data_IF_252377501108
#
_entry.id   IF_252377501108
#
_cell.length_a   1.000
_cell.length_b   1.000
_cell.length_c   1.000
_cell.angle_alpha   90.00
_cell.angle_beta   90.00
_cell.angle_gamma   90.00
#
_symmetry.space_group_name_H-M   'P 1'
#
loop_
_entity.id
_entity.type
_entity.pdbx_description
1 polymer ?
#
# COMPACT_ATOMS: atom_id res chain seq x y z
N UNK A 1 -5.44 52.17 -23.40
CA UNK A 1 -5.82 50.75 -23.77
C UNK A 1 -6.32 49.82 -22.41
N UNK A 2 -7.53 50.29 -22.00
CA UNK A 2 -8.56 50.08 -20.88
C UNK A 2 -8.21 48.51 -20.60
N UNK A 3 -7.70 47.81 -20.57
CA UNK A 3 -7.29 46.21 -20.21
C UNK A 3 -8.96 45.89 -19.11
N UNK A 4 -10.16 45.31 -20.14
CA UNK A 4 -11.03 44.93 -19.59
C UNK A 4 -10.94 44.31 -18.22
N UNK A 5 -11.68 44.87 -17.14
CA UNK A 5 -11.24 44.29 -15.79
C UNK A 5 -11.36 42.38 -15.53
N UNK A 6 -12.29 42.29 -16.00
CA UNK A 6 -12.85 40.63 -16.55
C UNK A 6 -11.48 39.47 -16.79
N UNK A 7 -10.92 40.63 -17.83
CA UNK A 7 -9.46 39.72 -18.37
C UNK A 7 -8.52 40.02 -17.01
N UNK A 8 -8.39 41.12 -16.27
CA UNK A 8 -7.39 40.73 -15.31
C UNK A 8 -7.85 39.80 -14.15
N UNK A 9 -9.33 39.70 -14.15
CA UNK A 9 -9.77 38.66 -13.08
C UNK A 9 -9.33 37.23 -13.62
N UNK A 10 -9.68 36.53 -14.96
CA UNK A 10 -9.47 35.30 -15.65
C UNK A 10 -8.07 35.38 -15.63
N UNK A 11 -7.07 36.27 -15.78
CA UNK A 11 -5.63 36.02 -15.47
C UNK A 11 -4.78 34.85 -13.97
N UNK A 12 -5.81 36.12 -13.38
CA UNK A 12 -5.35 35.63 -12.02
C UNK A 12 -5.97 34.70 -11.64
N UNK A 13 -6.76 34.66 -11.90
CA UNK A 13 -7.81 32.57 -11.80
C UNK A 13 -7.09 31.75 -12.29
N UNK A 14 -6.40 32.07 -13.84
CA UNK A 14 -5.75 30.84 -14.20
C UNK A 14 -4.16 30.49 -13.85
N UNK A 15 -3.79 31.73 -13.29
CA UNK A 15 -2.47 31.67 -12.44
C UNK A 15 -2.87 30.75 -11.14
N UNK A 16 -3.37 30.90 -10.77
CA UNK A 16 -3.74 30.47 -9.45
C UNK A 16 -4.14 28.72 -9.61
N UNK A 17 -5.07 28.77 -10.64
CA UNK A 17 -4.87 27.07 -10.89
C UNK A 17 -3.60 26.76 -11.67
N UNK A 18 -2.82 27.28 -12.03
CA UNK A 18 -1.60 26.48 -12.56
C UNK A 18 -0.64 26.02 -11.31
N UNK A 19 -0.66 27.76 -10.58
CA UNK A 19 -0.09 27.55 -9.06
C UNK A 19 -0.38 25.98 -8.43
N UNK A 20 -1.52 26.10 -8.23
CA UNK A 20 -2.36 24.53 -7.78
C UNK A 20 -2.07 23.52 -8.52
N UNK A 21 -1.83 23.47 -9.58
CA UNK A 21 -1.76 22.47 -10.60
C UNK A 21 -0.33 21.82 -10.18
N UNK A 22 0.78 22.86 -10.61
CA UNK A 22 2.17 22.49 -10.33
C UNK A 22 2.29 21.79 -8.69
N UNK A 23 1.88 22.41 -8.12
CA UNK A 23 1.47 22.15 -6.25
C UNK A 23 1.22 20.38 -6.48
N UNK A 24 0.34 20.10 -7.25
CA UNK A 24 -0.28 18.99 -6.88
C UNK A 24 0.62 17.77 -7.93
N UNK A 25 0.88 18.28 -8.91
CA UNK A 25 2.25 17.33 -9.82
C UNK A 25 3.07 17.22 -9.07
N UNK A 26 3.83 18.28 -8.62
CA UNK A 26 5.16 17.95 -7.71
C UNK A 26 5.19 17.54 -6.47
N UNK A 27 3.48 17.35 -5.71
CA UNK A 27 3.43 16.57 -4.27
C UNK A 27 3.03 14.78 -5.17
N UNK A 28 2.70 14.59 -6.23
CA UNK A 28 2.68 13.55 -6.87
C UNK A 28 4.13 13.40 -7.43
N UNK A 29 5.50 13.79 -7.26
CA UNK A 29 6.37 13.27 -7.53
C UNK A 29 6.83 12.68 -6.40
N UNK A 30 6.03 11.83 -5.56
CA UNK A 30 6.67 10.55 -5.05
C UNK A 30 7.49 9.84 -5.88
N UNK A 31 8.38 9.35 -5.37
CA UNK A 31 9.39 8.81 -6.06
C UNK A 31 8.69 7.63 -6.21
N UNK A 32 8.56 7.17 -7.35
CA UNK A 32 7.91 6.07 -7.91
C UNK A 32 8.50 4.62 -7.73
N UNK A 33 8.46 4.01 -6.49
CA UNK A 33 9.65 3.02 -5.50
C UNK A 33 9.58 2.04 -6.79
N UNK A 34 10.65 1.91 -7.76
CA UNK A 34 10.65 -0.02 -8.38
C UNK A 34 9.89 -0.59 -7.33
N UNK A 35 9.71 -1.90 -7.81
CA UNK A 35 9.36 -3.07 -6.63
C UNK A 35 10.37 -3.24 -6.27
N UNK A 36 11.47 -3.46 -6.29
CA UNK A 36 13.01 -4.01 -6.10
C UNK A 36 13.42 -2.83 -5.35
N UNK A 37 13.59 -1.90 -4.98
CA UNK A 37 14.04 -0.45 -4.09
C UNK A 37 12.61 -0.68 -2.53
N UNK A 38 11.22 -1.09 -3.20
CA UNK A 38 10.50 -0.54 -1.96
C UNK A 38 10.81 -1.98 -1.21
N UNK A 39 11.41 -3.17 -1.78
CA UNK A 39 11.81 -4.27 -1.54
C UNK A 39 12.74 -3.96 0.03
N UNK A 40 14.21 -3.46 -0.92
CA UNK A 40 14.68 -3.09 0.09
C UNK A 40 14.70 -2.92 1.03
N UNK A 41 13.65 -1.33 1.14
CA UNK A 41 13.37 -0.27 1.39
C UNK A 41 12.76 -0.97 2.99
N UNK A 42 11.97 -1.64 2.30
CA UNK A 42 11.13 -2.51 3.44
C UNK A 42 11.60 -3.19 4.59
N UNK A 43 12.81 -4.27 4.36
CA UNK A 43 13.62 -4.88 4.84
C UNK A 43 14.77 -4.19 5.64
N UNK A 44 15.42 -2.88 5.13
CA UNK A 44 15.59 -2.43 5.84
C UNK A 44 15.61 -1.73 7.10
N UNK A 45 14.29 -1.17 6.65
CA UNK A 45 13.75 -0.22 7.92
C UNK A 45 12.60 -0.74 8.33
N UNK A 46 12.26 -2.37 8.16
CA UNK A 46 11.06 -3.23 9.21
C UNK A 46 12.24 -3.42 9.85
N UNK A 47 13.10 -3.98 10.08
CA UNK A 47 14.46 -4.56 11.36
C UNK A 47 14.47 -3.51 12.21
N UNK A 48 15.06 -2.14 11.87
CA UNK A 48 14.80 -1.09 12.25
C UNK A 48 14.06 -0.34 13.36
N UNK A 49 12.76 0.08 13.06
CA UNK A 49 11.48 -0.13 13.45
C UNK A 49 11.06 -0.69 14.57
N UNK A 50 11.35 -2.70 14.61
CA UNK A 50 10.91 -3.56 15.68
C UNK A 50 11.64 -3.26 16.76
N UNK A 51 13.20 -2.95 16.59
CA UNK A 51 13.87 -2.52 17.55
C UNK A 51 13.35 -1.91 18.75
N UNK A 52 11.96 -0.90 18.34
CA UNK A 52 11.52 0.02 19.01
C UNK A 52 10.33 -0.56 19.42
N UNK A 53 9.52 -1.47 19.46
CA UNK A 53 8.82 -2.16 20.22
C UNK A 53 7.37 -1.93 19.93
N UNK A 54 7.02 -2.03 18.85
CA UNK A 54 5.56 -1.17 18.70
C UNK A 54 5.66 0.08 19.10
N UNK A 55 6.37 0.65 19.16
CA UNK A 55 6.03 2.60 19.30
C UNK A 55 5.69 3.47 18.37
N UNK A 56 4.80 3.71 18.45
CA UNK A 56 4.29 5.13 17.26
C UNK A 56 5.15 5.78 16.88
N UNK A 57 6.70 6.07 18.12
CA UNK A 57 7.29 7.51 17.76
C UNK A 57 8.01 7.19 16.44
N UNK A 58 7.86 5.45 16.18
CA UNK A 58 8.89 5.61 14.39
C UNK A 58 7.94 6.16 13.45
N UNK A 59 6.77 6.66 13.69
CA UNK A 59 6.29 7.58 12.89
C UNK A 59 6.47 9.11 12.35
N UNK A 60 7.37 9.57 13.77
CA UNK A 60 7.81 11.02 13.49
C UNK A 60 9.54 10.75 12.66
N UNK A 61 9.70 9.26 12.82
CA UNK A 61 11.11 9.44 12.01
C UNK A 61 11.12 10.14 10.39
N UNK A 62 12.35 10.65 9.98
CA UNK A 62 12.18 11.69 8.70
C UNK A 62 12.17 10.35 7.33
N UNK A 63 12.61 9.11 8.30
CA UNK A 63 12.64 7.93 6.93
C UNK A 63 11.38 7.15 7.06
N UNK A 64 10.45 7.69 7.70
CA UNK A 64 8.82 6.85 7.68
C UNK A 64 8.10 7.51 6.38
N UNK A 65 7.85 8.37 5.54
CA UNK A 65 7.43 8.43 4.87
C UNK A 65 7.69 7.56 3.40
N UNK A 66 9.30 7.13 3.53
CA UNK A 66 9.80 6.38 2.53
C UNK A 66 9.14 4.85 2.75
N UNK A 67 9.30 4.52 4.26
CA UNK A 67 8.94 3.03 4.82
C UNK A 67 7.74 2.83 3.79
N UNK A 68 6.19 4.14 4.10
CA UNK A 68 4.98 3.76 3.88
C UNK A 68 4.95 3.67 2.67
N UNK A 69 5.39 4.42 1.39
CA UNK A 69 5.51 4.55 0.22
C UNK A 69 6.21 3.31 -0.34
N UNK A 70 7.15 2.26 0.58
CA UNK A 70 7.42 1.19 -0.08
C UNK A 70 6.08 0.23 0.43
N UNK A 71 5.78 0.17 1.38
CA UNK A 71 4.75 -0.28 2.21
C UNK A 71 3.51 -0.49 0.75
N UNK A 72 3.11 0.91 0.39
CA UNK A 72 2.09 0.87 -0.72
C UNK A 72 2.75 -0.06 -1.74
N UNK A 73 4.00 0.41 -2.38
CA UNK A 73 4.10 -0.83 -3.50
C UNK A 73 4.01 -1.80 -3.18
N UNK A 74 4.28 -1.99 -2.41
CA UNK A 74 4.59 -3.98 -2.33
C UNK A 74 3.02 -4.14 -1.97
N UNK A 75 2.46 -3.55 -1.06
CA UNK A 75 1.01 -4.63 -0.40
C UNK A 75 -0.35 -4.24 -1.23
N UNK A 76 0.21 -2.99 -1.59
CA UNK A 76 -1.11 -2.07 -2.43
C UNK A 76 -2.09 -0.59 -1.97
N UNK A 77 -3.03 -0.54 -2.24
CA UNK A 77 -3.87 0.64 -1.81
C UNK A 77 -3.66 1.41 -0.12
N UNK A 78 -4.43 2.00 0.43
CA UNK A 78 -3.88 2.36 1.59
C UNK A 78 -4.14 1.39 2.60
N UNK A 79 -4.98 0.32 2.83
CA UNK A 79 -5.19 -0.38 3.92
C UNK A 79 -4.57 -1.56 3.78
N UNK A 80 -3.79 -2.07 2.68
CA UNK A 80 -2.78 -3.17 3.01
C UNK A 80 -1.64 -2.44 3.19
N UNK A 81 -1.49 -1.27 2.74
CA UNK A 81 -0.42 -0.63 3.14
C UNK A 81 -0.44 -0.07 5.08
N UNK A 82 -1.37 -0.13 5.39
CA UNK A 82 -1.67 0.10 6.63
C UNK A 82 -1.85 -1.08 7.64
N UNK A 83 -2.11 -2.31 6.84
CA UNK A 83 -1.74 -3.35 6.97
C UNK A 83 -0.02 -3.73 7.37
N UNK A 84 0.62 -3.06 6.69
CA UNK A 84 2.00 -3.16 6.30
C UNK A 84 2.54 -2.61 7.97
N UNK A 85 2.28 -1.45 7.81
CA UNK A 85 2.62 -1.03 9.14
C UNK A 85 2.28 -1.32 10.41
N UNK A 86 1.16 -2.40 10.47
CA UNK A 86 0.58 -2.80 11.44
C UNK A 86 1.46 -3.96 11.85
N UNK A 87 2.18 -4.53 10.91
CA UNK A 87 3.30 -5.42 10.73
C UNK A 87 4.57 -5.09 10.91
N UNK A 88 5.09 -4.26 11.33
CA UNK A 88 6.09 -3.28 12.47
C UNK A 88 6.23 -4.07 13.67
N UNK A 89 5.04 -4.19 14.36
CA UNK A 89 4.68 -4.69 15.29
C UNK A 89 5.03 -6.35 15.21
N UNK A 90 4.85 -7.02 14.56
CA UNK A 90 5.29 -8.25 14.36
C UNK A 90 6.31 -8.79 13.97
N UNK A 91 6.85 -10.19 14.17
CA UNK A 91 8.34 -10.18 13.37
C UNK A 91 8.00 -9.94 11.58
N UNK A 92 9.08 -9.41 11.35
CA UNK A 92 9.25 -8.55 9.96
C UNK A 92 9.64 -10.24 9.11
N UNK A 93 8.41 -11.03 8.87
CA UNK A 93 8.09 -12.22 7.79
C UNK A 93 8.90 -11.60 6.39
N UNK A 94 9.91 -12.23 6.29
CA UNK A 94 10.38 -12.09 4.61
C UNK A 94 9.14 -11.87 3.38
N UNK A 95 8.89 -10.94 3.07
CA UNK A 95 7.85 -10.51 1.99
C UNK A 95 7.85 -11.37 0.76
N UNK A 96 7.21 -11.95 0.79
CA UNK A 96 6.95 -13.19 -0.48
C UNK A 96 5.30 -12.38 -1.40
N UNK A 97 5.39 -11.55 -2.41
CA UNK A 97 4.02 -11.28 -3.18
C UNK A 97 3.75 -12.71 -3.14
N UNK A 98 4.07 -13.47 -3.40
CA UNK A 98 3.18 -15.12 -3.93
C UNK A 98 2.66 -15.34 -2.29
N UNK A 99 3.21 -15.94 -1.14
CA UNK A 99 2.44 -15.88 -0.05
C UNK A 99 1.56 -14.96 0.20
N UNK A 100 1.57 -13.59 0.56
CA UNK A 100 0.53 -13.17 0.47
C UNK A 100 -0.77 -12.97 -0.52
N UNK A 101 -0.80 -12.83 -1.78
CA UNK A 101 -1.54 -13.26 -2.60
C UNK A 101 -2.47 -14.81 -2.12
N UNK A 102 -1.64 -15.58 -1.75
CA UNK A 102 -2.35 -17.01 -1.29
C UNK A 102 -2.83 -17.23 0.04
N UNK A 103 -2.46 -16.30 0.91
CA UNK A 103 -3.01 -15.86 1.88
C UNK A 103 -4.35 -15.40 2.46
N UNK A 104 -4.15 -13.80 1.38
CA UNK A 104 -5.57 -13.07 0.98
C UNK A 104 -6.15 -14.26 0.20
N UNK A 105 -5.93 -14.87 -1.02
CA UNK A 105 -7.33 -16.12 -1.53
C UNK A 105 -7.50 -16.93 -0.21
N UNK A 106 -6.96 -17.46 0.56
CA UNK A 106 -7.39 -18.60 1.69
C UNK A 106 -8.16 -17.99 2.98
N UNK A 107 -8.01 -16.24 2.97
CA UNK A 107 -8.74 -16.16 3.83
C UNK A 107 -10.49 -15.56 3.37
N UNK A 108 -9.93 -15.35 1.34
CA UNK A 108 -11.40 -14.82 1.13
C UNK A 108 -12.43 -16.29 0.85
N UNK A 109 -11.36 -17.44 0.81
CA UNK A 109 -12.37 -18.48 0.84
C UNK A 109 -12.74 -18.86 2.13
N UNK A 110 -12.03 -18.67 3.38
CA UNK A 110 -13.16 -18.90 4.47
C UNK A 110 -13.77 -18.25 5.32
N UNK A 111 -13.75 -16.97 4.49
CA UNK A 111 -14.91 -15.79 4.97
C UNK A 111 -16.27 -16.36 3.80
N UNK A 112 -16.03 -17.16 2.25
CA UNK A 112 -17.12 -17.68 2.03
C UNK A 112 -17.75 -18.80 2.61
N UNK A 113 -17.29 -19.70 3.40
CA UNK A 113 -17.45 -20.90 3.89
C UNK A 113 -18.01 -20.50 5.32
N UNK A 114 -17.49 -20.17 5.98
CA UNK A 114 -18.43 -18.76 7.22
C UNK A 114 -19.71 -18.44 6.75
N UNK A 115 -19.92 -17.97 5.45
CA UNK A 115 -21.50 -17.30 4.79
C UNK A 115 -21.59 -17.82 3.86
N UNK A 116 -21.64 -19.78 4.29
CA UNK A 116 -22.65 -20.75 3.86
C UNK A 116 -22.55 -20.54 2.47
N UNK A 117 -21.16 -19.87 1.18
CA UNK A 117 -21.21 -19.35 -0.24
C UNK A 117 -20.57 -20.61 -0.18
N UNK A 118 -20.77 -21.40 -1.48
CA UNK A 118 -20.42 -22.50 -2.38
C UNK A 118 -18.58 -22.24 -2.15
N UNK A 119 -17.70 -22.78 -2.07
CA UNK A 119 -15.70 -22.47 -2.12
C UNK A 119 -15.44 -22.95 -3.34
N UNK A 120 -15.83 -24.05 -3.51
CA UNK A 120 -15.14 -24.83 -5.48
C UNK A 120 -14.54 -24.10 -6.07
N UNK A 121 -14.83 -23.10 -6.34
CA UNK A 121 -14.08 -22.17 -7.02
C UNK A 121 -13.26 -21.18 -6.77
N UNK A 122 -13.55 -21.09 -5.57
CA UNK A 122 -12.62 -20.26 -4.79
C UNK A 122 -11.33 -21.20 -4.64
N UNK A 123 -11.45 -22.80 -4.12
CA UNK A 123 -10.37 -23.06 -3.77
C UNK A 123 -9.73 -24.11 -4.60
N UNK A 124 -10.81 -24.13 -6.11
CA UNK A 124 -10.08 -24.63 -7.21
C UNK A 124 -9.17 -23.20 -8.05
N UNK A 125 -8.90 -22.01 -7.79
CA UNK A 125 -7.87 -20.85 -7.93
C UNK A 125 -7.13 -21.29 -7.27
N UNK A 126 -7.11 -21.15 -5.93
CA UNK A 126 -6.21 -21.43 -4.53
C UNK A 126 -5.17 -22.67 -4.76
N UNK A 127 -5.40 -23.62 -5.19
CA UNK A 127 -5.15 -25.16 -5.47
C UNK A 127 -4.26 -24.81 -6.65
N UNK A 128 -4.75 -24.15 -8.10
CA UNK A 128 -3.94 -24.02 -9.08
C UNK A 128 -2.58 -22.35 -8.62
N UNK A 129 -2.54 -21.43 -7.87
CA UNK A 129 -1.45 -20.72 -7.77
C UNK A 129 -1.14 -20.78 -6.31
N UNK A 130 -1.61 -21.44 -5.69
CA UNK A 130 -0.80 -21.54 -4.11
C UNK A 130 0.29 -22.59 -3.84
N UNK A 131 0.98 -23.25 -3.34
CA UNK A 131 2.05 -24.34 -2.85
C UNK A 131 1.62 -24.43 -1.41
N UNK A 132 0.59 -24.32 -0.57
CA UNK A 132 0.16 -23.79 0.41
C UNK A 132 -1.44 -24.82 1.10
N UNK A 133 -1.24 -24.67 2.72
CA UNK A 133 -2.31 -25.84 2.94
C UNK A 133 -3.90 -24.34 3.30
N UNK A 134 -4.77 -24.68 2.70
CA UNK A 134 -6.25 -23.38 3.37
C UNK A 134 -7.42 -24.27 3.88
N UNK A 135 -7.44 -23.75 5.39
CA UNK A 135 -8.48 -24.58 6.18
C UNK A 135 -10.32 -24.51 5.35
N UNK A 136 -10.18 -23.52 4.59
CA UNK A 136 -11.57 -23.51 4.08
C UNK A 136 -11.42 -24.38 2.78
N UNK A 137 -10.32 -24.70 2.14
CA UNK A 137 -10.61 -25.92 1.45
C UNK A 137 -10.04 -27.42 1.69
N UNK A 138 -10.13 -27.45 2.94
CA UNK A 138 -9.76 -28.47 3.50
C UNK A 138 -10.93 -29.35 3.03
N UNK A 139 -10.86 -30.82 2.92
CA UNK A 139 -12.01 -31.60 2.74
C UNK A 139 -13.27 -31.37 4.16
#
# INVERSE_FOLDING_TARGET
MEFPIKVIVVLIIVGLVLVVMNSLLLGQTGKQFTQAEALRVFNTQCAAYREQRCDWSVTKDASFDSFLQACRTLYGLEREALSCLYSLCQDCKTFDPRSLACEGRCKLCEGSKKLGIDTTDCCTIYANECQGTCDACAP
#
